data_IF_684848608269
#
_entry.id   IF_684848608269
#
_cell.length_a   1.000
_cell.length_b   1.000
_cell.length_c   1.000
_cell.angle_alpha   90.00
_cell.angle_beta   90.00
_cell.angle_gamma   90.00
#
_symmetry.space_group_name_H-M   'P 1'
#
loop_
_entity.id
_entity.type
_entity.pdbx_description
1 polymer ?
#
# COMPACT_ATOMS: atom_id res chain seq x y z
N UNK A 1 -9.55 -8.12 3.51
CA UNK A 1 -8.77 -6.64 3.21
C UNK A 1 -9.53 -5.86 3.45
N UNK A 2 -9.96 -4.82 5.03
CA UNK A 2 -11.37 -3.94 4.89
C UNK A 2 -10.90 -2.30 5.16
N UNK A 3 -9.38 -2.68 4.92
CA UNK A 3 -8.49 -1.24 4.88
C UNK A 3 -8.02 -0.23 3.94
N UNK A 4 -8.65 -0.65 2.43
CA UNK A 4 -8.84 0.05 1.35
C UNK A 4 -10.22 0.66 0.58
N UNK A 5 -10.11 1.64 0.30
CA UNK A 5 -11.04 1.89 -0.70
C UNK A 5 -11.04 1.49 -1.92
N UNK A 6 -12.19 1.19 -2.94
CA UNK A 6 -12.07 0.84 -4.39
C UNK A 6 -10.86 1.85 -4.81
N UNK A 7 -10.24 3.15 -4.93
CA UNK A 7 -8.92 3.62 -5.14
C UNK A 7 -8.11 3.32 -5.25
N UNK A 8 -7.75 2.45 -4.32
CA UNK A 8 -6.06 2.15 -3.24
C UNK A 8 -6.31 3.17 -1.89
N UNK A 9 -6.97 4.14 -1.72
CA UNK A 9 -7.00 4.90 -0.87
C UNK A 9 -7.03 4.25 0.51
N UNK A 10 -6.57 4.73 1.12
CA UNK A 10 -6.11 3.80 3.09
C UNK A 10 -7.02 5.10 4.04
N UNK A 11 -8.22 4.54 3.72
CA UNK A 11 -8.99 5.65 4.48
C UNK A 11 -8.89 6.54 5.90
N UNK A 12 -8.49 5.29 6.89
CA UNK A 12 -8.00 5.07 8.19
C UNK A 12 -6.56 5.62 8.10
N UNK A 13 -5.94 5.74 7.72
CA UNK A 13 -4.55 6.38 7.45
C UNK A 13 -4.32 7.85 6.53
N UNK A 14 -5.78 8.69 5.94
CA UNK A 14 -6.13 9.65 5.93
C UNK A 14 -6.76 10.51 6.42
N UNK A 15 -7.36 10.47 7.81
CA UNK A 15 -7.59 11.14 9.03
C UNK A 15 -6.40 11.58 9.56
N UNK A 16 -5.26 10.98 9.96
CA UNK A 16 -3.91 11.04 10.78
C UNK A 16 -3.12 12.02 10.47
N UNK A 17 -2.17 12.49 11.70
CA UNK A 17 -1.89 14.03 11.76
C UNK A 17 -0.45 13.65 10.68
N UNK A 18 0.16 12.46 9.97
CA UNK A 18 1.04 12.41 8.91
C UNK A 18 0.00 11.45 7.99
N UNK A 19 -0.55 11.55 7.14
CA UNK A 19 -1.46 10.85 6.27
C UNK A 19 -0.35 10.04 5.35
N UNK A 20 0.69 10.78 4.81
CA UNK A 20 1.60 9.84 3.70
C UNK A 20 2.40 9.18 4.35
N UNK A 21 2.89 9.10 5.44
CA UNK A 21 3.83 8.33 6.64
C UNK A 21 2.75 7.25 6.85
N UNK A 22 1.30 7.50 7.23
CA UNK A 22 0.49 6.01 7.62
C UNK A 22 0.27 5.26 6.43
N UNK A 23 0.39 5.95 5.23
CA UNK A 23 -0.07 4.96 4.01
C UNK A 23 1.08 4.19 3.91
N UNK A 24 2.52 4.75 3.93
CA UNK A 24 3.73 3.76 3.73
C UNK A 24 3.94 2.64 4.70
N UNK A 25 3.63 3.18 5.87
CA UNK A 25 3.69 2.59 6.84
C UNK A 25 2.77 1.04 6.88
N UNK A 26 1.61 1.65 6.49
CA UNK A 26 0.46 0.26 6.32
C UNK A 26 0.74 -0.37 4.65
N UNK A 27 1.59 0.30 3.68
CA UNK A 27 1.79 -0.28 2.83
C UNK A 27 3.19 -1.28 2.80
N UNK A 28 4.16 -1.13 3.88
CA UNK A 28 5.35 -2.35 4.40
C UNK A 28 4.73 -3.11 4.77
N UNK A 29 3.10 -3.02 5.82
CA UNK A 29 2.77 -4.58 6.52
C UNK A 29 2.32 -4.98 5.22
N UNK A 30 1.51 -4.59 4.39
CA UNK A 30 0.53 -5.42 3.42
C UNK A 30 1.65 -6.00 2.34
N UNK A 31 2.84 -5.47 2.21
CA UNK A 31 4.29 -5.94 1.56
C UNK A 31 4.42 -6.87 1.89
N UNK A 32 4.97 -6.72 3.25
CA UNK A 32 5.97 -8.17 4.29
C UNK A 32 4.96 -9.14 3.97
N UNK A 33 3.30 -8.98 4.27
CA UNK A 33 2.38 -10.18 4.88
C UNK A 33 2.22 -11.18 3.28
N UNK A 34 2.69 -10.16 2.12
CA UNK A 34 2.44 -10.74 0.70
C UNK A 34 3.91 -11.39 0.59
N UNK A 35 5.26 -10.80 0.99
CA UNK A 35 6.29 -11.74 1.05
C UNK A 35 6.25 -13.28 1.39
N UNK A 36 5.59 -13.48 2.69
CA UNK A 36 5.36 -14.14 3.81
C UNK A 36 4.82 -15.34 2.88
N UNK A 37 3.51 -14.44 2.42
CA UNK A 37 2.84 -15.50 1.83
C UNK A 37 3.63 -16.17 0.35
N UNK A 38 4.29 -15.70 -0.56
CA UNK A 38 4.96 -16.40 -1.24
C UNK A 38 5.47 -17.10 -0.70
N UNK A 39 6.35 -17.77 0.33
CA UNK A 39 6.87 -18.17 0.93
C UNK A 39 6.31 -19.72 1.50
N UNK A 40 5.16 -19.34 1.37
CA UNK A 40 3.93 -20.29 1.67
C UNK A 40 2.87 -20.66 0.71
N UNK A 41 3.51 -20.27 -0.36
CA UNK A 41 2.36 -20.46 -1.78
C UNK A 41 0.99 -19.73 -2.29
N UNK A 42 1.36 -18.92 -1.16
CA UNK A 42 0.03 -18.12 -1.44
C UNK A 42 0.30 -16.62 -2.09
N UNK A 43 -0.49 -16.49 -2.81
CA UNK A 43 -0.85 -15.05 -3.88
C UNK A 43 -1.65 -14.13 -2.92
N UNK A 44 -0.79 -13.08 -2.29
CA UNK A 44 -1.20 -11.60 -1.82
C UNK A 44 -1.28 -10.40 -2.58
N UNK A 45 -0.09 -10.46 -3.47
CA UNK A 45 -0.02 -9.53 -4.08
C UNK A 45 -1.54 -9.20 -5.47
N UNK A 46 -1.96 -9.72 -5.82
CA UNK A 46 -3.08 -9.59 -6.84
C UNK A 46 -4.55 -10.27 -6.02
N UNK A 47 -4.45 -10.04 -4.70
CA UNK A 47 -5.70 -10.34 -3.43
C UNK A 47 -6.27 -8.85 -3.33
N UNK A 48 -7.30 -8.98 -3.87
CA UNK A 48 -8.39 -7.89 -3.84
C UNK A 48 -9.15 -7.53 -2.06
N UNK A 49 -9.30 -6.42 -2.01
CA UNK A 49 -10.05 -5.91 -0.88
C UNK A 49 -11.76 -6.25 -1.19
N UNK A 50 -12.21 -6.06 -0.05
CA UNK A 50 -13.61 -6.23 -0.21
C UNK A 50 -14.45 -4.92 -0.91
N UNK A 51 -13.64 -3.87 -1.11
CA UNK A 51 -13.73 -2.59 -2.21
C UNK A 51 -13.30 -3.06 -3.77
N UNK A 52 -12.17 -4.27 -3.86
CA UNK A 52 -11.68 -4.23 -5.08
C UNK A 52 -10.38 -3.89 -5.28
N UNK A 53 -9.98 -3.28 -4.70
CA UNK A 53 -8.33 -2.51 -4.42
C UNK A 53 -7.78 -3.49 -3.92
N UNK A 54 -6.21 -3.61 -4.66
CA UNK A 54 -4.98 -4.58 -4.70
C UNK A 54 -4.03 -3.62 -3.85
N UNK A 55 -2.75 -4.50 -3.46
CA UNK A 55 -1.61 -4.02 -2.86
C UNK A 55 -0.82 -2.72 -4.11
N UNK A 56 -1.12 -2.75 -5.22
CA UNK A 56 -0.59 -1.58 -6.37
C UNK A 56 -1.68 -0.97 -6.39
N UNK A 57 -2.70 -1.02 -6.42
CA UNK A 57 -3.61 0.26 -6.06
C UNK A 57 -3.31 1.24 -4.92
N UNK A 58 -3.38 0.70 -3.94
CA UNK A 58 -2.72 1.25 -2.83
C UNK A 58 -1.08 2.04 -2.88
N UNK A 59 -0.53 1.39 -3.78
CA UNK A 59 0.98 2.14 -3.93
C UNK A 59 0.54 3.64 -5.03
N UNK A 60 -0.20 3.08 -6.37
CA UNK A 60 -0.71 4.01 -6.76
C UNK A 60 -1.16 5.32 -6.48
N UNK A 61 -2.12 4.75 -5.40
CA UNK A 61 -2.84 6.11 -4.92
C UNK A 61 -1.86 7.12 -3.92
N UNK A 62 -0.90 6.64 -3.33
CA UNK A 62 0.37 6.99 -2.59
C UNK A 62 1.23 7.61 -3.36
N UNK A 63 1.55 7.30 -4.18
CA UNK A 63 2.22 8.18 -5.82
C UNK A 63 1.66 9.22 -5.97
N UNK A 64 0.02 9.13 -5.94
CA UNK A 64 -0.46 10.38 -6.48
C UNK A 64 -1.21 11.16 -5.25
N UNK A 65 -1.18 10.89 -4.42
CA UNK A 65 -1.25 11.79 -3.10
C UNK A 65 -0.12 13.11 -3.14
N UNK A 66 -0.82 14.08 -1.96
CA UNK A 66 -0.09 15.04 -1.80
C UNK A 66 0.68 14.43 -0.15
N UNK A 67 1.68 14.36 -0.10
CA UNK A 67 2.48 14.31 1.21
C UNK A 67 2.16 15.28 2.06
N UNK A 68 1.64 16.17 2.58
CA UNK A 68 1.51 17.61 3.12
C UNK A 68 2.90 17.74 4.25
N UNK A 69 4.01 17.68 3.22
CA UNK A 69 5.13 18.56 3.52
C UNK A 69 6.21 17.52 3.59
N UNK A 70 5.50 15.96 4.16
CA UNK A 70 6.58 14.36 4.25
C UNK A 70 7.59 14.33 3.31
N UNK A 71 8.68 13.27 3.68
CA UNK A 71 9.38 13.18 2.47
C UNK A 71 8.80 12.19 1.80
N UNK A 72 8.71 12.63 0.53
CA UNK A 72 7.93 11.78 -0.55
C UNK A 72 9.21 10.74 -0.74
N UNK A 73 9.97 10.67 -0.72
CA UNK A 73 11.11 9.24 -0.64
C UNK A 73 10.78 8.14 0.49
N UNK A 74 9.57 8.00 0.95
CA UNK A 74 9.31 6.92 2.09
C UNK A 74 8.95 5.84 1.28
N UNK A 75 8.01 6.56 -0.39
CA UNK A 75 7.50 5.27 -1.36
C UNK A 75 8.26 4.67 -1.86
N UNK A 76 9.35 4.91 -2.36
CA UNK A 76 9.99 4.34 -3.11
C UNK A 76 10.42 2.81 -2.61
N UNK A 77 11.04 2.42 -2.16
CA UNK A 77 11.28 0.88 -1.40
C UNK A 77 9.84 -0.10 -1.54
N UNK A 78 8.59 0.82 -1.67
CA UNK A 78 7.28 0.43 -1.89
C UNK A 78 7.25 -0.20 -3.40
N UNK A 79 7.53 1.14 -3.78
CA UNK A 79 7.21 1.42 -5.69
C UNK A 79 8.36 0.03 -6.06
N UNK A 80 9.82 0.44 -5.68
CA UNK A 80 10.57 -0.96 -6.32
C UNK A 80 10.06 -2.70 -5.99
N UNK A 81 9.66 -2.68 -4.65
CA UNK A 81 9.35 -3.83 -4.42
C UNK A 81 7.72 -4.53 -5.51
N UNK A 82 6.78 -3.62 -6.05
CA UNK A 82 5.89 -3.89 -6.81
C UNK A 82 6.18 -3.78 -7.92
N UNK A 83 7.11 -3.32 -8.22
CA UNK A 83 7.70 -3.41 -9.69
C UNK A 83 8.41 -4.85 -10.02
N UNK A 84 9.14 -5.50 -8.68
CA UNK A 84 9.17 -7.00 -9.10
C UNK A 84 8.01 -8.09 -8.45
N UNK A 85 6.88 -7.51 -8.35
CA UNK A 85 6.21 -8.78 -7.98
C UNK A 85 5.47 -8.68 -8.99
N UNK A 86 5.66 -8.06 -10.04
CA UNK A 86 4.78 -8.05 -10.96
C UNK A 86 5.23 -9.18 -12.05
#
# INVERSE_FOLDING_TARGET
MDQMAASGEQPFEAVRTRPFHYRCFNLEAMITNAKIGDQLGQIFWTKKSKRGATIQDAVNFAMSADSKGENRGLIAPHIATIMQAS
#
